data_IF_803776385058
#
_entry.id   IF_803776385058
#
_cell.length_a   1.000
_cell.length_b   1.000
_cell.length_c   1.000
_cell.angle_alpha   90.00
_cell.angle_beta   90.00
_cell.angle_gamma   90.00
#
_symmetry.space_group_name_H-M   'P 1'
#
loop_
_entity.id
_entity.type
_entity.pdbx_description
1 polymer ?
#
# COMPACT_ATOMS: atom_id res chain seq x y z
N UNK A 1 -2.70 3.64 16.12
CA UNK A 1 -1.90 4.28 15.03
C UNK A 1 -1.31 2.98 13.95
N UNK A 2 -1.23 3.60 12.90
CA UNK A 2 -1.14 2.80 11.87
C UNK A 2 0.75 2.63 11.86
N UNK A 3 0.78 1.26 11.48
CA UNK A 3 2.41 0.75 11.65
C UNK A 3 3.13 1.36 10.08
N UNK A 4 4.20 2.11 10.16
CA UNK A 4 4.72 2.91 9.51
C UNK A 4 6.39 2.29 9.32
N UNK A 5 6.79 1.89 8.61
CA UNK A 5 7.52 1.52 7.73
C UNK A 5 8.10 2.40 6.85
N UNK A 6 9.56 3.15 6.76
CA UNK A 6 10.02 3.53 5.40
C UNK A 6 10.77 3.23 4.36
N UNK A 7 10.70 3.35 3.25
CA UNK A 7 11.45 2.44 2.39
C UNK A 7 12.93 2.85 2.01
N UNK A 8 13.79 1.77 1.82
CA UNK A 8 14.95 2.07 2.05
C UNK A 8 15.47 2.47 0.74
N UNK A 9 14.48 1.98 -0.49
CA UNK A 9 15.70 2.76 -1.81
C UNK A 9 14.09 2.46 -2.43
N UNK A 10 13.98 3.49 -3.65
CA UNK A 10 13.07 4.06 -4.68
C UNK A 10 12.32 2.71 -5.17
N UNK A 11 12.92 1.33 -5.16
CA UNK A 11 12.41 0.60 -5.80
C UNK A 11 12.04 -0.09 -5.03
N UNK A 12 11.52 -0.28 -3.55
CA UNK A 12 10.83 -1.28 -2.53
C UNK A 12 9.45 -0.47 -1.90
N UNK A 13 9.03 0.76 -2.80
CA UNK A 13 7.88 1.16 -2.03
C UNK A 13 6.85 0.13 -2.09
N UNK A 14 6.36 -0.41 -3.12
CA UNK A 14 5.38 -1.71 -3.10
C UNK A 14 5.96 -2.51 -2.08
N UNK A 15 6.97 -3.23 -2.04
CA UNK A 15 7.36 -4.10 -1.05
C UNK A 15 7.05 -3.53 0.65
N UNK A 16 7.39 -2.36 0.42
CA UNK A 16 7.03 -1.67 2.15
C UNK A 16 5.92 -1.30 2.08
N UNK A 17 4.74 -1.01 1.47
CA UNK A 17 3.52 -1.16 1.62
C UNK A 17 2.95 -2.46 2.29
N UNK A 18 3.56 -3.40 1.68
CA UNK A 18 2.74 -4.57 1.79
C UNK A 18 3.10 -5.23 3.30
N UNK A 19 4.68 -4.75 3.71
CA UNK A 19 5.20 -5.22 4.90
C UNK A 19 4.03 -4.38 5.82
N UNK A 20 3.91 -3.19 5.31
CA UNK A 20 3.25 -2.44 6.58
C UNK A 20 1.86 -2.85 6.65
N UNK A 21 1.08 -3.84 5.64
CA UNK A 21 -0.20 -4.26 5.84
C UNK A 21 -0.01 -5.12 6.64
N UNK A 22 0.96 -6.02 6.48
CA UNK A 22 0.91 -7.36 7.40
C UNK A 22 1.32 -7.32 8.36
N UNK A 23 2.19 -5.63 8.83
CA UNK A 23 1.94 -5.32 10.53
C UNK A 23 1.05 -5.18 11.22
N UNK A 24 -0.05 -4.81 10.00
CA UNK A 24 -1.46 -3.86 10.51
C UNK A 24 -2.32 -5.43 10.82
N UNK A 25 -1.85 -6.17 10.48
CA UNK A 25 -2.73 -7.75 10.33
C UNK A 25 -2.08 -8.72 11.66
N UNK A 26 -1.30 -8.06 12.31
CA UNK A 26 -0.55 -8.96 13.29
C UNK A 26 0.80 -9.47 13.13
N UNK A 27 0.92 -9.60 11.80
CA UNK A 27 2.49 -10.05 10.99
C UNK A 27 3.22 -9.70 10.79
N UNK A 28 4.32 -9.85 11.34
CA UNK A 28 5.74 -9.35 11.08
C UNK A 28 6.63 -9.97 10.27
N UNK A 29 7.04 -9.19 8.74
CA UNK A 29 7.82 -10.00 7.90
C UNK A 29 9.05 -8.29 7.70
N UNK A 30 9.71 -9.11 7.45
CA UNK A 30 11.50 -8.45 6.83
C UNK A 30 11.16 -8.07 5.40
N UNK A 31 11.57 -7.01 4.99
CA UNK A 31 11.64 -6.68 3.05
C UNK A 31 12.48 -8.26 2.75
N UNK A 32 13.73 -8.43 3.19
CA UNK A 32 14.24 -9.51 2.59
C UNK A 32 13.19 -10.42 2.01
N UNK A 33 12.22 -11.01 3.44
CA UNK A 33 11.40 -12.32 3.27
C UNK A 33 10.04 -11.95 2.29
N UNK A 34 9.74 -10.63 2.01
CA UNK A 34 8.70 -10.37 1.08
C UNK A 34 9.18 -10.12 -0.25
N UNK A 35 10.67 -9.74 -0.44
CA UNK A 35 10.69 -9.82 -2.01
C UNK A 35 10.84 -11.01 -2.14
N UNK A 36 11.27 -12.27 -1.65
CA UNK A 36 10.90 -13.62 -2.04
C UNK A 36 9.84 -13.78 -2.88
N UNK A 37 8.85 -13.31 -1.94
CA UNK A 37 7.12 -13.96 -2.28
C UNK A 37 6.83 -12.72 -3.80
N UNK A 38 7.49 -11.58 -3.97
CA UNK A 38 6.65 -10.39 -4.67
C UNK A 38 7.77 -10.89 -6.02
N UNK A 39 8.65 -11.56 -6.50
CA UNK A 39 9.36 -11.76 -7.17
C UNK A 39 9.65 -10.04 -8.05
N UNK A 40 10.41 -9.80 -6.81
CA UNK A 40 10.99 -7.90 -7.46
C UNK A 40 11.65 -8.09 -8.68
N UNK A 41 11.88 -7.14 -9.29
CA UNK A 41 13.13 -6.88 -10.19
C UNK A 41 13.57 -5.60 -9.67
N UNK A 42 14.57 -5.55 -11.01
CA UNK A 42 15.26 -4.15 -10.74
C UNK A 42 14.23 -2.93 -10.95
N UNK A 43 13.05 -2.96 -11.57
CA UNK A 43 12.03 -1.93 -11.77
C UNK A 43 11.34 -2.15 -10.68
N UNK A 44 11.39 -2.68 -9.46
CA UNK A 44 10.45 -2.85 -8.53
C UNK A 44 9.44 -3.96 -8.15
N UNK A 45 8.06 -3.92 -8.17
CA UNK A 45 7.18 -4.74 -8.03
C UNK A 45 5.94 -4.83 -8.51
N UNK A 46 5.28 -5.29 -9.34
CA UNK A 46 3.95 -4.86 -9.96
C UNK A 46 3.04 -5.25 -9.03
N UNK A 47 1.70 -4.22 -9.32
CA UNK A 47 0.44 -4.70 -8.43
C UNK A 47 0.07 -5.62 -7.91
N UNK A 48 -0.09 -6.56 -9.15
CA UNK A 48 -0.21 -8.27 -9.39
C UNK A 48 0.93 -8.76 -8.49
N UNK A 49 2.00 -8.61 -8.75
CA UNK A 49 3.39 -9.04 -7.75
C UNK A 49 2.68 -9.30 -6.74
N UNK A 50 2.44 -7.84 -5.75
CA UNK A 50 2.00 -7.41 -4.32
C UNK A 50 0.70 -8.26 -3.91
N UNK A 51 -0.37 -8.48 -4.95
CA UNK A 51 -1.30 -9.50 -4.78
C UNK A 51 -1.22 -10.62 -4.79
N UNK A 52 -0.41 -11.42 -5.25
CA UNK A 52 0.16 -12.63 -5.63
C UNK A 52 1.13 -12.88 -4.07
N UNK A 53 2.00 -11.78 -3.45
CA UNK A 53 2.53 -12.17 -2.75
C UNK A 53 1.73 -12.14 -1.12
N UNK A 54 0.58 -11.40 -1.49
CA UNK A 54 0.05 -11.74 -0.01
C UNK A 54 -0.91 -12.30 -0.04
N UNK A 55 -1.24 -12.77 -0.86
CA UNK A 55 -2.24 -14.13 -1.41
C UNK A 55 -1.30 -15.05 -0.58
N UNK A 56 -0.33 -15.30 -0.67
CA UNK A 56 0.62 -16.73 -0.54
C UNK A 56 0.92 -16.56 1.33
N UNK A 57 0.67 -15.18 1.59
CA UNK A 57 0.72 -14.93 3.22
C UNK A 57 -0.59 -14.89 3.92
N UNK A 58 -1.57 -15.33 2.90
CA UNK A 58 -2.97 -15.72 3.68
C UNK A 58 -3.75 -14.55 3.93
N UNK A 59 -3.24 -13.48 3.17
CA UNK A 59 -4.54 -12.44 2.54
C UNK A 59 -5.24 -12.13 1.42
N UNK A 60 -6.83 -12.01 1.76
CA UNK A 60 -7.22 -12.04 0.36
C UNK A 60 -7.35 -10.46 -0.43
N UNK A 61 -6.94 -10.31 -1.38
CA UNK A 61 -6.99 -9.33 -2.18
C UNK A 61 -7.68 -9.39 -3.67
N UNK A 62 -8.01 -8.06 -3.82
CA UNK A 62 -8.86 -8.13 -5.06
C UNK A 62 -7.89 -6.84 -5.70
N UNK A 63 -7.67 -6.65 -6.79
CA UNK A 63 -7.12 -5.51 -7.93
C UNK A 63 -7.97 -4.75 -8.45
N UNK A 64 -8.06 -3.63 -8.37
CA UNK A 64 -9.35 -3.05 -9.93
C UNK A 64 -8.34 -1.28 -9.81
N UNK A 65 -9.58 -0.70 -10.65
CA UNK A 65 -8.93 0.46 -11.12
C UNK A 65 -10.52 1.10 -10.53
N UNK A 66 -10.20 2.35 -9.49
CA UNK A 66 -11.26 3.22 -8.68
C UNK A 66 -11.53 4.31 -9.26
N UNK A 67 -11.91 4.91 -9.30
CA UNK A 67 -12.02 6.43 -9.31
C UNK A 67 -11.71 7.26 -7.81
N UNK A 68 -12.01 8.71 -7.54
CA UNK A 68 -11.83 9.40 -6.18
C UNK A 68 -12.73 9.32 -5.93
N UNK A 69 -14.29 9.24 -6.70
CA UNK A 69 -15.67 9.22 -6.08
C UNK A 69 -15.81 7.92 -4.97
N UNK A 70 -14.99 6.62 -5.84
CA UNK A 70 -15.11 5.04 -5.40
C UNK A 70 -14.46 4.87 -4.13
N UNK A 71 -13.35 5.60 -4.49
CA UNK A 71 -12.13 5.32 -3.03
C UNK A 71 -12.76 4.94 -1.57
N UNK A 72 -13.56 6.36 -1.39
CA UNK A 72 -14.15 5.81 -0.16
C UNK A 72 -15.20 4.87 0.52
N UNK A 73 -14.93 3.99 -0.48
CA UNK A 73 -16.25 2.98 -0.54
C UNK A 73 -15.42 1.47 -0.88
N UNK A 74 -14.11 1.81 -1.13
CA UNK A 74 -12.96 0.62 -0.64
C UNK A 74 -12.94 -0.02 0.47
N UNK A 75 -12.42 -0.92 0.48
CA UNK A 75 -12.41 -1.94 1.81
C UNK A 75 -10.50 -0.94 2.29
N UNK A 76 -10.59 -0.97 3.58
CA UNK A 76 -9.08 0.04 3.92
C UNK A 76 -8.58 -1.28 4.84
N UNK A 77 -7.52 -1.04 5.26
CA UNK A 77 -6.27 -0.55 4.78
C UNK A 77 -6.33 -1.06 2.80
N UNK A 78 -5.99 -0.35 2.28
CA UNK A 78 -5.83 -0.59 0.69
C UNK A 78 -4.47 0.05 0.26
N UNK A 79 -3.62 -0.76 -0.67
CA UNK A 79 -2.60 -0.29 -1.35
C UNK A 79 -3.28 0.74 -2.65
N UNK A 80 -2.48 1.82 -2.91
CA UNK A 80 -2.87 2.34 -4.24
C UNK A 80 -1.94 2.92 -4.96
N UNK A 81 -1.84 1.99 -6.43
CA UNK A 81 -0.70 2.79 -7.44
C UNK A 81 -1.01 4.24 -7.69
N UNK A 82 0.42 5.02 -6.72
CA UNK A 82 0.17 6.67 -6.84
C UNK A 82 1.05 6.92 -7.69
N UNK A 83 0.71 8.15 -8.71
CA UNK A 83 1.82 8.17 -9.78
C UNK A 83 2.39 6.96 -10.36
N UNK A 84 3.92 7.84 -11.36
CA UNK A 84 3.57 5.90 -11.55
C UNK A 84 4.87 5.39 -11.10
N UNK A 85 5.15 4.08 -11.17
CA UNK A 85 5.79 3.63 -10.08
C UNK A 85 6.24 3.92 -8.66
N UNK A 86 4.82 4.27 -7.91
CA UNK A 86 4.91 4.66 -6.41
C UNK A 86 4.17 4.47 -5.82
N UNK A 87 3.83 3.74 -4.79
CA UNK A 87 2.59 2.38 -4.31
C UNK A 87 2.88 3.54 -2.58
N UNK A 88 1.16 3.39 -2.07
CA UNK A 88 0.96 3.92 -0.67
C UNK A 88 0.11 3.35 -0.23
N UNK A 89 -0.34 3.68 1.07
CA UNK A 89 -1.41 2.76 1.78
C UNK A 89 -2.53 3.57 1.95
N UNK A 90 -3.97 3.77 1.45
CA UNK A 90 -4.78 4.42 2.09
C UNK A 90 -5.54 3.65 3.58
N UNK A 91 -5.17 4.41 4.50
CA UNK A 91 -5.55 3.13 5.93
C UNK A 91 -6.79 4.50 6.36
N UNK A 92 -7.34 5.12 6.32
CA UNK A 92 -8.50 5.92 6.99
C UNK A 92 -8.82 7.18 5.87
N UNK A 93 -10.51 7.34 6.08
CA UNK A 93 -11.09 8.27 5.08
C UNK A 93 -12.02 8.84 6.47
N UNK A 94 -12.08 10.34 6.43
CA UNK A 94 -12.63 10.88 7.08
C UNK A 94 -13.65 11.82 6.76
N UNK A 95 -15.20 11.80 6.70
CA UNK A 95 -15.82 12.29 5.82
C UNK A 95 -16.13 12.50 4.37
N UNK A 96 -15.66 11.49 3.65
CA UNK A 96 -15.31 11.21 2.77
C UNK A 96 -14.39 12.05 2.31
N UNK A 97 -13.83 12.64 2.35
CA UNK A 97 -12.98 14.41 1.87
C UNK A 97 -11.36 13.84 2.18
N UNK A 98 -11.15 13.71 3.98
CA UNK A 98 -10.26 13.54 4.14
C UNK A 98 -9.20 11.95 4.13
N UNK A 99 -8.54 12.43 3.11
CA UNK A 99 -7.38 10.64 2.89
C UNK A 99 -6.23 10.58 3.89
N UNK A 100 -5.93 9.38 4.53
CA UNK A 100 -4.31 9.32 5.47
C UNK A 100 -3.83 8.47 5.38
N UNK A 101 -3.06 8.78 4.35
CA UNK A 101 -2.13 7.82 3.60
C UNK A 101 -0.62 7.79 4.62
N UNK A 102 -0.30 6.52 4.68
CA UNK A 102 1.25 5.85 5.00
C UNK A 102 2.07 5.98 3.36
N UNK A 103 2.88 6.84 3.09
CA UNK A 103 3.78 6.96 2.19
C UNK A 103 5.20 5.91 2.11
N UNK A 104 5.69 5.24 1.70
CA UNK A 104 7.00 4.45 2.19
C UNK A 104 7.75 5.56 1.74
N UNK A 105 7.83 6.31 0.96
CA UNK A 105 8.80 7.03 0.51
C UNK A 105 8.67 8.53 1.23
N UNK A 106 7.46 9.03 2.22
CA UNK A 106 7.39 10.26 2.90
C UNK A 106 6.86 10.56 4.36
N UNK A 107 6.21 9.33 4.56
CA UNK A 107 5.62 9.47 6.08
C UNK A 107 4.00 9.09 6.34
N UNK A 108 3.63 9.34 7.19
CA UNK A 108 2.21 9.39 7.73
C UNK A 108 2.15 10.51 7.34
N UNK A 109 1.03 10.69 6.37
CA UNK A 109 0.25 12.57 6.06
C UNK A 109 -1.17 12.13 5.82
N UNK A 110 -1.79 12.92 5.57
CA UNK A 110 -3.51 13.26 5.35
C UNK A 110 -3.43 14.39 4.12
N UNK A 111 -4.58 14.29 3.04
CA UNK A 111 -4.26 15.11 2.37
C UNK A 111 -5.91 14.81 1.91
N UNK A 112 -6.45 16.11 1.66
CA UNK A 112 -8.25 16.48 1.67
C UNK A 112 -8.31 16.65 0.31
N UNK A 113 -9.33 16.27 -0.48
CA UNK A 113 -9.67 16.05 -1.50
C UNK A 113 -11.44 16.95 -1.61
N UNK A 114 -10.89 18.41 -1.97
CA UNK A 114 -12.30 18.55 -2.66
C UNK A 114 -12.60 18.98 -4.13
N UNK A 115 -13.82 18.68 -3.94
CA UNK A 115 -14.88 18.03 -5.33
C UNK A 115 -15.68 19.61 -5.65
N UNK A 116 -14.94 20.23 -6.43
CA UNK A 116 -15.59 21.26 -6.69
C UNK A 116 -16.04 21.66 -8.60
#
# INVERSE_FOLDING_TARGET
MFPFYKQHDSMQCGITCLQMICKYYGKEYSLESLSRYCFATTEGVSMLGISEAANKLGLHTICGRVTMEQLPQAPLPCILHWSQNHFVILYKIKNNKKFYIADPGKGLRSEEHTSE
#
